data_IF_735709852160
#
_entry.id   IF_735709852160
#
_cell.length_a   1.000
_cell.length_b   1.000
_cell.length_c   1.000
_cell.angle_alpha   90.00
_cell.angle_beta   90.00
_cell.angle_gamma   90.00
#
_symmetry.space_group_name_H-M   'P 1'
#
loop_
_entity.id
_entity.type
_entity.pdbx_description
1 polymer ?
#
# COMPACT_ATOMS: atom_id res chain seq x y z
N UNK A 1 -3.14 22.51 13.11
CA UNK A 1 -2.48 21.71 11.92
C UNK A 1 -1.36 20.65 11.83
N UNK A 2 -2.37 19.45 12.24
CA UNK A 2 -1.53 18.07 11.94
C UNK A 2 -1.54 17.74 10.86
N UNK A 3 -0.85 16.66 10.48
CA UNK A 3 -0.57 16.17 9.16
C UNK A 3 0.04 15.05 9.00
N UNK A 4 -0.41 13.85 8.83
CA UNK A 4 0.90 12.19 8.70
C UNK A 4 0.75 12.14 7.43
N UNK A 5 2.25 12.00 7.14
CA UNK A 5 2.82 11.85 5.82
C UNK A 5 3.42 10.11 6.25
N UNK A 6 2.66 9.00 5.42
CA UNK A 6 3.20 8.35 5.30
C UNK A 6 3.98 7.76 4.07
N UNK A 7 5.21 7.14 4.27
CA UNK A 7 5.99 6.91 3.52
C UNK A 7 6.38 5.36 3.41
N UNK A 8 6.88 4.73 1.55
CA UNK A 8 7.34 2.87 2.30
C UNK A 8 8.38 2.86 3.39
N UNK A 9 8.52 1.82 3.42
CA UNK A 9 9.09 1.54 4.69
C UNK A 9 10.71 1.09 3.46
N UNK A 10 11.60 1.83 4.03
CA UNK A 10 13.01 1.36 3.47
C UNK A 10 14.04 0.16 3.56
N UNK A 11 13.57 -0.12 4.84
CA UNK A 11 13.81 -1.72 5.26
C UNK A 11 13.45 -2.89 4.34
N UNK A 12 12.25 -2.81 3.55
CA UNK A 12 11.53 -3.84 3.36
C UNK A 12 12.03 -4.22 2.02
N UNK A 13 12.79 -2.63 1.04
CA UNK A 13 13.57 -2.36 -0.04
C UNK A 13 14.99 -3.40 0.30
N UNK A 14 15.51 -3.02 1.03
CA UNK A 14 16.52 -3.38 1.64
C UNK A 14 16.65 -5.04 1.81
N UNK A 15 16.06 -5.72 2.78
CA UNK A 15 15.39 -6.81 2.83
C UNK A 15 15.53 -7.39 1.28
N UNK A 16 14.98 -6.86 0.61
CA UNK A 16 14.75 -7.27 -0.45
C UNK A 16 15.66 -7.42 -1.76
N UNK A 17 16.28 -6.49 -1.43
CA UNK A 17 17.70 -6.25 -2.36
C UNK A 17 19.14 -6.92 -1.68
N UNK A 18 19.21 -7.48 -0.37
CA UNK A 18 20.22 -8.19 0.45
C UNK A 18 20.08 -9.97 -0.26
N UNK A 19 18.31 -9.80 0.16
CA UNK A 19 17.79 -11.23 -0.36
C UNK A 19 18.39 -11.72 -1.66
N UNK A 20 17.93 -10.88 -2.63
CA UNK A 20 18.08 -10.94 -4.33
C UNK A 20 19.10 -11.02 -4.72
N UNK A 21 20.17 -10.29 -4.28
CA UNK A 21 21.55 -10.00 -4.46
C UNK A 21 22.35 -10.98 -4.21
N UNK A 22 22.23 -12.45 -3.09
CA UNK A 22 22.48 -13.41 -2.79
C UNK A 22 22.24 -14.47 -3.52
N UNK A 23 20.99 -14.55 -4.07
CA UNK A 23 20.34 -15.67 -5.30
C UNK A 23 21.54 -14.94 -6.62
N UNK A 24 21.45 -13.58 -7.08
CA UNK A 24 22.22 -13.47 -8.19
C UNK A 24 23.74 -13.56 -8.45
N UNK A 25 24.10 -13.38 -7.23
CA UNK A 25 25.87 -13.97 -6.95
C UNK A 25 25.82 -15.51 -7.48
N UNK A 26 24.66 -16.32 -6.56
CA UNK A 26 25.00 -17.80 -7.03
C UNK A 26 24.42 -17.96 -8.14
N UNK A 27 23.58 -16.93 -8.55
CA UNK A 27 23.12 -17.75 -10.11
C UNK A 27 24.36 -17.83 -11.04
N UNK A 28 25.21 -16.22 -10.86
CA UNK A 28 26.56 -16.24 -12.02
C UNK A 28 27.62 -17.12 -11.27
N UNK A 29 27.66 -17.20 -10.38
CA UNK A 29 28.85 -18.60 -9.56
C UNK A 29 28.27 -20.11 -10.95
N UNK A 30 27.09 -20.08 -10.81
CA UNK A 30 26.40 -21.55 -11.35
C UNK A 30 26.65 -21.47 -12.53
N UNK A 31 26.66 -20.13 -13.73
CA UNK A 31 26.88 -19.94 -15.03
C UNK A 31 28.24 -20.30 -15.33
N UNK A 32 29.45 -19.86 -14.18
CA UNK A 32 30.58 -19.95 -14.45
C UNK A 32 30.96 -21.12 -14.20
N UNK A 33 30.63 -21.81 -12.97
CA UNK A 33 31.10 -23.53 -13.05
C UNK A 33 30.33 -24.47 -13.97
N UNK A 34 31.87 -25.29 -14.83
CA UNK A 34 31.54 -26.31 -16.00
C UNK A 34 30.36 -27.12 -15.78
N UNK A 35 29.41 -26.80 -15.11
CA UNK A 35 28.76 -28.04 -14.32
C UNK A 35 27.36 -27.65 -15.53
N UNK A 36 26.97 -28.81 -15.66
CA UNK A 36 25.88 -29.15 -17.37
C UNK A 36 23.92 -28.41 -16.26
N UNK A 37 24.38 -27.95 -15.63
CA UNK A 37 22.61 -27.13 -15.57
C UNK A 37 23.10 -25.46 -15.31
N UNK A 38 24.28 -24.83 -16.03
CA UNK A 38 23.91 -23.88 -16.42
C UNK A 38 22.47 -23.02 -16.97
N UNK A 39 21.51 -23.93 -17.69
CA UNK A 39 20.15 -22.83 -17.47
C UNK A 39 19.68 -22.25 -16.08
N UNK A 40 20.04 -23.81 -15.60
CA UNK A 40 19.26 -22.83 -13.75
C UNK A 40 20.01 -21.59 -13.14
N UNK A 41 20.94 -21.60 -14.10
CA UNK A 41 21.74 -19.95 -13.33
C UNK A 41 21.36 -19.17 -14.05
N UNK A 42 20.98 -19.64 -15.37
CA UNK A 42 20.58 -18.09 -16.05
C UNK A 42 18.55 -17.95 -15.59
N UNK A 43 17.83 -18.96 -15.22
CA UNK A 43 16.56 -18.67 -14.70
C UNK A 43 17.07 -18.16 -13.36
N UNK A 44 17.86 -18.50 -12.64
CA UNK A 44 17.94 -17.85 -10.92
C UNK A 44 18.66 -16.11 -11.33
N UNK A 45 19.05 -16.18 -12.55
CA UNK A 45 19.78 -14.88 -12.86
C UNK A 45 18.60 -13.58 -13.30
N UNK A 46 17.65 -14.11 -13.85
CA UNK A 46 17.11 -13.69 -14.38
C UNK A 46 15.63 -13.23 -13.82
N UNK A 47 15.12 -14.32 -12.67
CA UNK A 47 14.58 -14.10 -11.80
C UNK A 47 14.40 -13.06 -10.97
N UNK A 48 15.93 -13.36 -9.87
CA UNK A 48 16.39 -12.64 -9.05
C UNK A 48 17.04 -11.67 -9.25
N UNK A 49 17.28 -11.67 -10.48
CA UNK A 49 18.31 -10.04 -11.07
C UNK A 49 17.71 -9.07 -11.23
N UNK A 50 15.93 -9.47 -11.70
CA UNK A 50 14.70 -8.65 -11.66
C UNK A 50 14.24 -8.30 -10.68
N UNK A 51 13.83 -8.83 -9.36
CA UNK A 51 13.83 -8.65 -8.03
C UNK A 51 14.80 -8.02 -7.29
N UNK A 52 15.70 -7.47 -7.87
CA UNK A 52 17.40 -7.03 -7.19
C UNK A 52 16.72 -5.34 -8.00
N UNK A 53 16.74 -5.66 -8.87
CA UNK A 53 15.51 -4.28 -10.07
C UNK A 53 15.33 -3.60 -9.12
N UNK A 54 13.97 -4.10 -9.00
CA UNK A 54 12.84 -3.62 -8.20
C UNK A 54 13.00 -3.45 -7.10
N UNK A 55 13.87 -4.17 -6.34
CA UNK A 55 14.55 -3.88 -5.16
C UNK A 55 15.05 -1.91 -5.08
N UNK A 56 15.88 -2.43 -6.06
CA UNK A 56 16.34 -1.02 -6.16
C UNK A 56 16.04 0.00 -6.63
N UNK A 57 14.75 0.11 -7.44
CA UNK A 57 13.86 1.32 -7.67
C UNK A 57 12.99 1.29 -6.38
N UNK A 58 12.76 0.50 -5.80
CA UNK A 58 12.30 0.60 -4.40
C UNK A 58 12.90 2.07 -3.47
N UNK A 59 14.01 1.87 -3.44
CA UNK A 59 14.69 2.15 -2.53
C UNK A 59 14.76 4.14 -2.80
N UNK A 60 14.43 4.39 -4.16
CA UNK A 60 14.68 5.55 -4.54
C UNK A 60 13.11 6.34 -4.91
N UNK A 61 12.20 5.15 -4.72
CA UNK A 61 10.50 5.49 -4.37
C UNK A 61 10.18 6.18 -3.35
N UNK A 62 10.63 7.38 -3.11
CA UNK A 62 10.50 8.05 -1.39
C UNK A 62 8.99 8.85 -1.33
N UNK A 63 7.90 8.26 -2.77
CA UNK A 63 6.88 9.59 -2.87
C UNK A 63 5.98 8.85 -1.69
N UNK A 64 5.38 9.91 -0.64
CA UNK A 64 3.93 9.48 0.26
C UNK A 64 3.47 8.39 -0.59
N UNK A 65 3.38 7.69 0.52
CA UNK A 65 2.26 6.49 0.00
C UNK A 65 0.40 6.97 0.44
N UNK A 66 0.38 7.48 2.00
CA UNK A 66 -0.68 7.40 2.11
C UNK A 66 -0.22 9.08 3.20
N UNK A 67 -1.28 10.03 2.39
CA UNK A 67 -1.12 11.33 3.19
C UNK A 67 -2.76 11.45 3.95
N UNK A 68 -2.56 11.75 5.07
CA UNK A 68 -3.79 11.99 6.13
C UNK A 68 -3.64 13.82 6.56
N UNK A 69 -4.52 15.17 6.53
CA UNK A 69 -4.60 16.13 7.07
C UNK A 69 -5.93 16.47 7.35
N UNK A 70 -6.12 17.65 7.41
CA UNK A 70 -7.56 17.85 8.11
C UNK A 70 -8.85 18.01 7.32
N UNK A 71 -8.64 18.30 6.14
CA UNK A 71 -9.42 18.27 4.94
C UNK A 71 -9.62 16.69 4.59
N UNK A 72 -8.96 15.69 4.97
CA UNK A 72 -9.17 14.51 4.25
C UNK A 72 -8.05 13.52 3.98
N UNK A 73 -8.14 12.05 3.66
CA UNK A 73 -7.57 11.06 3.17
C UNK A 73 -6.85 10.97 2.35
N UNK A 74 -6.01 11.29 1.79
CA UNK A 74 -5.50 10.68 0.02
C UNK A 74 -4.03 9.42 0.20
N UNK A 75 -4.92 8.35 -0.60
CA UNK A 75 -3.94 7.19 -0.49
C UNK A 75 -3.56 6.88 -1.94
N UNK A 76 -2.18 7.01 -2.34
CA UNK A 76 -1.85 7.35 -4.05
C UNK A 76 -1.98 5.94 -4.55
N UNK A 77 -2.22 4.62 -4.04
CA UNK A 77 -2.32 3.45 -4.80
C UNK A 77 -4.29 3.56 -5.19
N UNK A 78 -4.54 3.35 -3.84
CA UNK A 78 -6.20 3.17 -4.24
C UNK A 78 -7.18 4.58 -4.66
N UNK A 79 -6.55 5.78 -4.13
CA UNK A 79 -7.04 6.81 -4.52
C UNK A 79 -6.46 7.60 -5.32
N UNK A 80 -7.31 8.40 -6.69
CA UNK A 80 -6.66 9.43 -7.63
C UNK A 80 -6.82 10.80 -6.79
N UNK A 81 -7.79 10.77 -5.59
CA UNK A 81 -8.35 12.39 -5.04
C UNK A 81 -8.26 12.17 -3.52
N UNK A 82 -8.21 13.36 -2.64
CA UNK A 82 -8.40 12.92 -1.49
C UNK A 82 -9.95 12.98 -1.01
N UNK A 83 -10.18 11.66 -0.33
CA UNK A 83 -11.41 11.54 0.61
C UNK A 83 -11.64 12.30 1.52
N UNK A 84 -12.75 13.84 1.72
CA UNK A 84 -13.00 14.48 2.81
C UNK A 84 -13.45 13.57 4.01
N UNK A 85 -13.05 13.86 5.00
CA UNK A 85 -13.47 13.07 6.18
C UNK A 85 -14.96 12.84 6.53
N UNK A 86 -15.79 14.11 6.09
CA UNK A 86 -17.05 14.04 6.33
C UNK A 86 -18.19 12.84 5.36
N UNK A 87 -16.88 12.32 4.65
CA UNK A 87 -17.62 10.90 3.99
C UNK A 87 -17.50 9.80 4.16
N UNK A 88 -16.27 10.25 5.24
CA UNK A 88 -16.13 8.96 5.70
C UNK A 88 -17.22 8.46 6.44
N UNK A 89 -17.87 7.23 6.69
CA UNK A 89 -19.04 6.85 7.94
C UNK A 89 -18.21 5.73 8.86
N UNK A 90 -17.44 5.06 8.82
CA UNK A 90 -16.56 4.15 9.49
C UNK A 90 -14.85 3.82 9.44
N UNK A 91 -14.24 4.11 9.86
CA UNK A 91 -12.86 3.47 9.95
C UNK A 91 -12.36 1.61 10.78
N UNK A 92 -12.17 0.57 9.94
CA UNK A 92 -12.10 -0.49 11.22
C UNK A 92 -10.86 -0.93 10.79
N UNK A 93 -9.83 -1.82 11.82
CA UNK A 93 -8.40 -2.24 11.44
C UNK A 93 -8.60 -3.68 11.14
N UNK A 94 -8.50 -4.33 10.09
CA UNK A 94 -8.66 -6.02 10.13
C UNK A 94 -6.99 -6.21 10.07
N UNK A 95 -6.28 -7.15 10.83
CA UNK A 95 -4.95 -7.87 10.92
C UNK A 95 -5.28 -9.25 10.54
N UNK A 96 -5.04 -9.03 9.16
CA UNK A 96 -5.21 -10.33 7.95
C UNK A 96 -3.61 -11.09 8.11
N UNK A 97 -3.54 -12.66 8.63
CA UNK A 97 -2.16 -12.93 8.51
C UNK A 97 -2.55 -14.69 8.53
N UNK A 98 -2.15 -15.40 7.54
CA UNK A 98 -2.02 -16.67 7.22
C UNK A 98 -0.31 -17.31 7.69
N UNK A 99 0.02 -17.56 8.37
CA UNK A 99 1.70 -18.44 9.06
C UNK A 99 2.32 -17.14 8.64
N UNK A 100 2.85 -16.26 8.46
CA UNK A 100 4.33 -15.94 7.27
C UNK A 100 4.45 -14.11 7.43
N UNK A 101 2.93 -13.36 7.60
CA UNK A 101 3.00 -11.71 7.48
C UNK A 101 1.99 -11.80 8.23
N UNK A 102 1.40 -10.49 9.52
CA UNK A 102 1.12 -10.14 9.60
C UNK A 102 0.84 -8.65 9.30
N UNK A 103 -0.24 -8.54 8.12
CA UNK A 103 -0.69 -7.65 7.28
C UNK A 103 -1.98 -6.85 8.06
N UNK A 104 -1.32 -5.52 8.35
CA UNK A 104 -2.45 -4.82 8.64
C UNK A 104 -3.21 -3.85 7.63
N UNK A 105 -4.77 -3.80 7.67
CA UNK A 105 -4.93 -3.03 6.74
C UNK A 105 -6.08 -2.10 7.13
N UNK A 106 -6.55 -1.07 7.12
CA UNK A 106 -7.31 -0.37 7.63
C UNK A 106 -8.84 -0.53 6.61
N UNK A 107 -9.50 -0.85 6.47
CA UNK A 107 -10.97 -0.28 5.69
C UNK A 107 -11.58 0.49 6.60
N UNK A 108 -11.59 0.96 5.41
CA UNK A 108 -12.72 2.87 5.34
C UNK A 108 -13.67 2.71 4.52
N UNK A 109 -15.14 2.25 5.22
CA UNK A 109 -16.60 2.77 4.64
C UNK A 109 -17.06 3.89 4.73
N UNK A 110 -17.33 4.40 3.30
CA UNK A 110 -17.66 5.75 2.65
C UNK A 110 -19.19 5.39 3.07
N UNK A 111 -19.83 6.69 3.47
CA UNK A 111 -21.18 7.33 3.10
C UNK A 111 -21.02 6.43 1.21
N UNK A 112 -22.63 6.68 1.19
CA UNK A 112 -23.14 6.53 -0.01
C UNK A 112 -22.98 8.57 -0.71
N UNK A 113 -22.28 7.63 -1.69
CA UNK A 113 -21.50 9.40 -2.10
C UNK A 113 -22.68 9.62 -3.28
N UNK A 114 -22.92 10.81 -3.69
CA UNK A 114 -23.70 11.77 -4.48
C UNK A 114 -22.47 11.57 -5.58
N UNK A 115 -23.01 11.13 -6.86
CA UNK A 115 -21.87 10.95 -7.98
C UNK A 115 -20.73 12.12 -8.83
N UNK A 116 -20.65 13.11 -7.92
CA UNK A 116 -20.10 14.04 -8.44
C UNK A 116 -18.78 14.26 -8.57
N UNK A 117 -18.16 13.63 -7.39
CA UNK A 117 -16.41 14.02 -6.88
C UNK A 117 -15.33 12.69 -7.52
N UNK A 118 -16.05 12.01 -8.04
CA UNK A 118 -15.45 11.03 -8.98
C UNK A 118 -14.72 10.99 -10.55
N UNK A 119 -13.44 11.83 -10.55
CA UNK A 119 -13.03 11.83 -11.71
C UNK A 119 -12.90 11.03 -12.79
N UNK A 120 -12.28 9.96 -11.85
CA UNK A 120 -12.22 8.42 -13.19
C UNK A 120 -13.82 7.85 -13.63
N UNK A 121 -14.09 7.59 -14.91
CA UNK A 121 -15.18 7.11 -15.77
C UNK A 121 -15.28 5.70 -15.48
N UNK A 122 -14.24 4.80 -15.10
CA UNK A 122 -14.24 3.04 -14.83
C UNK A 122 -14.41 3.03 -13.00
N UNK A 123 -14.33 4.09 -12.14
CA UNK A 123 -14.63 3.93 -10.90
C UNK A 123 -15.89 4.42 -11.11
N UNK A 124 -16.99 5.55 -11.90
CA UNK A 124 -18.31 5.54 -11.85
C UNK A 124 -19.25 4.36 -12.32
N UNK A 125 -18.59 3.71 -12.76
CA UNK A 125 -19.47 2.45 -13.58
C UNK A 125 -19.25 1.08 -12.25
N UNK A 126 -17.92 0.91 -11.41
CA UNK A 126 -18.04 0.10 -10.51
C UNK A 126 -18.96 0.36 -9.18
N UNK A 127 -18.90 1.82 -8.97
CA UNK A 127 -19.65 2.69 -7.97
C UNK A 127 -21.02 2.72 -7.98
N UNK A 128 -21.23 2.81 -9.43
CA UNK A 128 -23.11 3.24 -9.52
C UNK A 128 -23.38 1.07 -9.53
N UNK A 129 -23.07 0.25 -9.55
CA UNK A 129 -23.02 -0.90 -9.56
C UNK A 129 -23.38 -1.67 -8.26
N UNK A 130 -22.70 -1.07 -7.60
CA UNK A 130 -22.50 -1.21 -5.71
C UNK A 130 -23.88 -0.37 -5.00
N UNK A 131 -23.53 1.27 -5.65
CA UNK A 131 -24.61 1.91 -5.11
C UNK A 131 -26.45 1.46 -5.26
N UNK A 132 -26.11 1.05 -6.73
CA UNK A 132 -27.87 0.24 -6.48
C UNK A 132 -28.61 -0.58 -5.83
N UNK A 133 -27.07 -1.51 -4.68
CA UNK A 133 -27.85 -2.42 -3.95
C UNK A 133 -28.31 -2.00 -2.59
N UNK A 134 -27.59 -0.17 -2.25
CA UNK A 134 -27.55 0.14 -0.94
C UNK A 134 -26.78 -0.03 -0.09
N UNK A 135 -25.14 -0.77 -0.64
CA UNK A 135 -24.49 -1.01 -0.06
C UNK A 135 -23.41 0.23 0.10
N UNK A 136 -22.90 0.44 1.44
CA UNK A 136 -21.80 1.14 1.44
C UNK A 136 -20.06 1.06 1.00
N UNK A 137 -19.72 1.90 0.32
CA UNK A 137 -18.20 1.36 -0.14
C UNK A 137 -17.28 1.12 0.86
N UNK A 138 -16.54 0.09 0.43
CA UNK A 138 -15.39 -0.17 1.43
C UNK A 138 -14.19 -0.48 0.39
N UNK A 139 -13.28 0.48 0.66
CA UNK A 139 -11.62 0.64 0.26
C UNK A 139 -11.31 -0.08 1.46
N UNK A 140 -9.66 -0.75 1.15
CA UNK A 140 -8.93 -1.46 2.12
C UNK A 140 -7.44 -0.18 1.75
N UNK A 141 -6.46 0.11 3.22
CA UNK A 141 -5.30 0.65 2.58
C UNK A 141 -4.78 0.04 3.18
N UNK A 142 -3.81 -0.12 2.34
CA UNK A 142 -2.51 -1.17 3.48
C UNK A 142 -1.92 -0.61 4.57
N UNK A 143 -1.34 -0.81 5.75
CA UNK A 143 -0.69 -0.19 6.83
C UNK A 143 0.35 -0.96 6.81
N UNK A 144 0.92 -2.13 5.83
CA UNK A 144 2.26 -2.87 6.15
C UNK A 144 3.34 -1.93 5.77
N UNK A 145 3.28 -1.72 4.52
CA UNK A 145 4.59 -1.14 3.97
C UNK A 145 4.95 0.35 4.86
N UNK A 146 4.00 0.83 5.07
CA UNK A 146 4.21 2.19 5.84
C UNK A 146 5.11 1.89 6.87
N UNK A 147 5.79 3.01 6.75
CA UNK A 147 6.92 3.31 8.10
C UNK A 147 5.89 3.31 9.31
N UNK A 148 6.17 3.02 10.56
CA UNK A 148 5.48 2.79 11.85
C UNK A 148 4.78 1.34 12.01
N UNK A 149 4.60 1.55 13.47
CA UNK A 149 3.75 0.80 13.98
C UNK A 149 2.18 0.62 12.98
N UNK A 150 1.58 -0.23 12.80
CA UNK A 150 0.23 -0.17 12.19
C UNK A 150 -0.55 0.04 13.03
N UNK A 151 -0.78 -0.15 14.12
CA UNK A 151 -1.75 -0.05 15.33
C UNK A 151 -1.35 1.25 15.74
N UNK A 152 -0.22 2.63 15.63
CA UNK A 152 0.07 3.28 16.19
C UNK A 152 -0.22 4.90 15.08
N UNK A 153 -0.28 4.40 13.87
CA UNK A 153 -0.80 4.49 12.53
C UNK A 153 -2.34 4.78 12.59
N UNK A 154 -2.88 3.54 13.07
CA UNK A 154 -4.41 3.52 13.04
C UNK A 154 -4.90 4.68 14.32
N UNK A 155 -4.22 4.33 15.41
CA UNK A 155 -4.95 5.52 16.45
C UNK A 155 -5.27 6.81 16.08
N UNK A 156 -3.40 7.23 14.97
CA UNK A 156 -3.58 8.63 14.90
C UNK A 156 -4.48 9.38 13.64
N UNK A 157 -4.95 7.78 12.84
CA UNK A 157 -6.03 8.53 11.91
C UNK A 157 -7.30 9.21 12.53
N UNK A 158 -7.91 7.61 13.61
CA UNK A 158 -8.70 8.14 14.33
C UNK A 158 -9.00 9.35 15.11
N UNK A 159 -7.78 9.60 15.96
CA UNK A 159 -7.82 11.22 16.22
C UNK A 159 -7.72 12.29 15.36
N UNK A 160 -7.13 12.11 14.19
CA UNK A 160 -7.39 13.25 13.13
C UNK A 160 -8.78 13.33 12.24
N UNK A 161 -9.63 12.18 12.75
CA UNK A 161 -10.84 12.37 11.87
C UNK A 161 -11.96 12.80 13.25
N UNK A 162 -11.82 12.32 14.57
CA UNK A 162 -12.36 13.33 15.62
C UNK A 162 -12.13 14.36 15.54
N UNK A 163 -10.76 15.03 15.52
CA UNK A 163 -10.57 16.40 15.19
C UNK A 163 -11.24 17.20 14.32
N UNK A 164 -11.62 16.35 13.31
CA UNK A 164 -12.29 17.15 11.55
C UNK A 164 -13.89 17.03 11.84
N UNK A 165 -14.04 15.61 12.37
CA UNK A 165 -15.32 16.24 13.34
C UNK A 165 -16.02 17.12 14.35
N UNK A 166 -15.06 17.73 15.22
CA UNK A 166 -14.85 18.90 15.82
C UNK A 166 -14.89 19.98 15.22
N UNK A 167 -14.74 20.00 14.21
CA UNK A 167 -14.61 21.20 13.63
C UNK A 167 -15.79 22.13 13.04
N UNK A 168 -16.30 21.02 13.02
CA UNK A 168 -17.66 21.24 11.91
C UNK A 168 -18.97 21.34 13.15
#
# INVERSE_FOLDING_TARGET
>A
MQQIILKKSIFQALKLLVLSGIFVVLGIFIITSKDKSHWIGWMNLVFFGSAFLLGFFQLFDRRAQLIADENGLFDRMNLHESIAWSSVEKMTVMKSGFLFSKQAFVMVELKPFSGETLSSKIKKRLFAKRQKKGKAFLFSISLTPLEGKASETFEKLIELQKQAAKSY
#
